data_IF_592794824659
#
_entry.id   IF_592794824659
#
_cell.length_a   1.000
_cell.length_b   1.000
_cell.length_c   1.000
_cell.angle_alpha   90.00
_cell.angle_beta   90.00
_cell.angle_gamma   90.00
#
_symmetry.space_group_name_H-M   'P 1'
#
loop_
_entity.id
_entity.type
_entity.pdbx_description
1 polymer ?
#
# COMPACT_ATOMS: atom_id res chain seq x y z
N UNK A 1 -24.29 5.75 9.25
CA UNK A 1 -24.08 5.13 8.15
C UNK A 1 -22.74 4.94 8.55
N UNK A 2 -22.70 3.02 9.12
CA UNK A 2 -21.67 2.36 9.29
C UNK A 2 -20.77 1.92 7.86
N UNK A 3 -19.84 2.77 7.37
CA UNK A 3 -19.10 2.74 6.36
C UNK A 3 -17.78 1.28 6.34
N UNK A 4 -18.21 0.33 5.47
CA UNK A 4 -17.29 -0.99 6.03
C UNK A 4 -16.41 -0.71 4.63
N UNK A 5 -14.92 -0.43 5.11
CA UNK A 5 -14.11 -0.64 4.07
C UNK A 5 -13.88 -1.96 3.68
N UNK A 6 -13.80 -2.27 2.09
CA UNK A 6 -13.53 -3.91 1.66
C UNK A 6 -12.40 -4.55 1.35
N UNK A 7 -11.23 -4.94 1.52
CA UNK A 7 -10.05 -5.02 0.79
C UNK A 7 -10.72 -5.74 -0.52
N UNK A 8 -9.80 -5.01 -1.87
CA UNK A 8 -9.84 -5.72 -3.04
C UNK A 8 -8.38 -6.13 -3.78
N UNK A 9 -8.28 -7.37 -4.25
CA UNK A 9 -6.88 -7.68 -5.06
C UNK A 9 -6.41 -6.83 -6.49
N UNK A 10 -5.59 -6.61 -6.10
CA UNK A 10 -4.58 -5.27 -6.53
C UNK A 10 -3.76 -5.34 -6.83
N UNK A 11 -3.19 -4.84 -8.36
CA UNK A 11 -2.09 -5.11 -8.96
C UNK A 11 -1.24 -3.96 -9.20
N UNK A 12 0.31 -4.12 -9.61
CA UNK A 12 1.24 -3.02 -9.51
C UNK A 12 2.20 -3.85 -10.01
N UNK A 13 2.82 -2.66 -11.02
CA UNK A 13 4.10 -3.22 -11.34
C UNK A 13 5.76 -2.21 -10.37
N UNK A 14 6.87 -3.18 -10.01
CA UNK A 14 8.10 -2.59 -9.41
C UNK A 14 8.21 -1.65 -10.55
N UNK A 15 8.13 -0.58 -10.01
CA UNK A 15 9.53 0.43 -10.89
C UNK A 15 10.41 1.09 -9.85
N UNK A 16 10.92 1.04 -8.80
CA UNK A 16 12.18 0.73 -8.55
C UNK A 16 12.33 -0.03 -7.77
N UNK A 17 13.30 -0.32 -7.04
CA UNK A 17 14.39 -1.27 -5.94
C UNK A 17 15.33 -0.46 -5.59
N UNK A 18 14.99 -0.10 -4.40
CA UNK A 18 16.42 0.59 -3.66
C UNK A 18 16.81 -0.31 -2.47
N UNK A 19 17.37 0.22 -1.65
CA UNK A 19 18.19 -0.78 -0.10
C UNK A 19 17.30 -1.81 0.00
N UNK A 20 16.79 -1.65 0.77
CA UNK A 20 15.91 -2.53 1.79
C UNK A 20 14.54 -2.02 0.98
N UNK A 21 14.20 -1.29 0.03
CA UNK A 21 12.15 -1.46 -0.37
C UNK A 21 12.54 -1.23 -1.82
N UNK A 22 10.91 -1.65 -1.79
CA UNK A 22 10.40 -1.60 -3.73
C UNK A 22 9.21 -0.72 -3.42
N UNK A 23 9.30 0.34 -4.37
CA UNK A 23 8.21 1.44 -4.76
C UNK A 23 7.31 0.11 -6.05
N UNK A 24 6.03 0.31 -6.12
CA UNK A 24 5.03 -0.55 -6.78
C UNK A 24 3.98 0.88 -7.08
N UNK A 25 4.00 0.74 -8.80
CA UNK A 25 2.73 1.91 -9.02
C UNK A 25 2.08 0.85 -9.71
N UNK A 26 0.61 1.13 -9.00
CA UNK A 26 -0.62 0.59 -8.98
C UNK A 26 -0.97 0.61 -10.01
N UNK A 27 -1.85 -0.47 -10.94
CA UNK A 27 -2.38 -0.34 -12.03
C UNK A 27 -3.60 0.56 -12.44
N UNK A 28 -3.53 1.00 -13.88
CA UNK A 28 -4.61 2.16 -13.55
C UNK A 28 -4.10 3.84 -13.02
N UNK A 29 -2.72 3.90 -12.73
CA UNK A 29 -2.37 5.36 -12.05
C UNK A 29 -3.82 5.79 -10.69
N UNK A 30 -3.63 4.27 -10.23
CA UNK A 30 -4.35 4.10 -9.22
C UNK A 30 -3.40 5.01 -7.25
N UNK A 31 -2.22 5.29 -7.60
CA UNK A 31 -1.15 5.42 -6.44
C UNK A 31 0.29 4.63 -6.75
N UNK A 32 1.12 5.24 -5.74
CA UNK A 32 2.06 4.24 -5.21
C UNK A 32 2.12 4.25 -4.31
N UNK A 33 2.53 2.99 -4.03
CA UNK A 33 2.76 2.22 -2.70
C UNK A 33 4.60 1.68 -2.29
N UNK A 34 4.71 2.27 -1.27
CA UNK A 34 6.71 1.82 -1.40
C UNK A 34 6.23 1.15 -0.11
N UNK A 35 7.27 -0.37 -0.16
CA UNK A 35 7.30 -1.04 0.78
C UNK A 35 8.96 -1.83 1.38
N UNK A 36 8.95 -2.07 2.74
CA UNK A 36 10.40 -2.94 3.05
C UNK A 36 10.18 -4.48 1.86
N UNK A 37 11.35 -4.61 1.71
CA UNK A 37 11.54 -6.30 0.54
C UNK A 37 10.92 -7.48 1.46
N UNK A 38 11.01 -7.33 2.88
CA UNK A 38 10.78 -8.19 4.01
C UNK A 38 8.98 -8.54 4.00
N UNK A 39 8.57 -7.60 3.26
CA UNK A 39 6.81 -8.06 3.17
C UNK A 39 6.61 -8.39 1.37
N UNK A 40 7.41 -8.88 0.88
CA UNK A 40 7.55 -9.35 -0.30
C UNK A 40 7.40 -10.91 -0.20
N UNK A 41 6.33 -11.98 -0.84
CA UNK A 41 6.98 -12.98 -1.12
C UNK A 41 7.13 -13.46 -2.06
N UNK A 42 8.22 -13.75 -2.15
CA UNK A 42 8.87 -13.83 -3.69
C UNK A 42 9.86 -15.33 -3.72
N UNK A 43 10.58 -15.78 -5.07
CA UNK A 43 10.98 -17.23 -4.90
C UNK A 43 12.77 -16.56 -6.01
N UNK A 44 12.48 -15.24 -6.17
CA UNK A 44 13.05 -14.39 -7.22
C UNK A 44 13.99 -13.22 -6.54
N UNK A 45 15.03 -12.43 -6.97
CA UNK A 45 15.41 -11.05 -6.22
C UNK A 45 14.60 -10.22 -7.11
N UNK A 46 14.35 -9.43 -6.15
CA UNK A 46 13.44 -8.39 -6.81
C UNK A 46 14.11 -7.32 -7.42
N UNK A 47 13.20 -7.47 -9.12
CA UNK A 47 13.88 -6.16 -9.63
C UNK A 47 12.83 -4.88 -10.61
N UNK A 48 12.49 -3.76 -11.03
CA UNK A 48 11.52 -3.14 -12.10
C UNK A 48 11.38 -4.19 -12.55
N UNK A 49 10.01 -4.14 -12.79
CA UNK A 49 9.82 -5.19 -13.66
C UNK A 49 8.33 -6.33 -13.71
N UNK A 50 9.00 -6.36 -12.28
CA UNK A 50 7.99 -7.55 -11.43
C UNK A 50 6.52 -6.98 -11.25
N UNK A 51 5.42 -7.87 -11.34
CA UNK A 51 3.77 -7.73 -11.22
C UNK A 51 4.09 -8.44 -10.28
N UNK A 52 3.17 -7.63 -9.09
CA UNK A 52 3.12 -7.45 -7.92
C UNK A 52 1.03 -8.02 -8.16
N UNK A 53 0.72 -8.77 -6.90
CA UNK A 53 -0.67 -9.00 -6.57
C UNK A 53 -0.98 -8.67 -4.56
N UNK A 54 -1.67 -8.25 -4.41
CA UNK A 54 -1.86 -7.91 -2.84
C UNK A 54 -3.19 -7.62 -3.09
N UNK A 55 -3.95 -7.74 -1.31
CA UNK A 55 -5.16 -6.72 -0.91
C UNK A 55 -5.22 -5.54 -0.46
N UNK A 56 -5.56 -4.61 -0.75
CA UNK A 56 -6.08 -3.00 -0.19
C UNK A 56 -7.04 -2.44 -0.26
N UNK A 57 -7.71 -1.84 1.04
CA UNK A 57 -8.97 -1.17 0.74
C UNK A 57 -9.10 0.27 -0.12
N UNK A 58 -9.87 1.12 -0.20
CA UNK A 58 -10.03 2.37 0.26
C UNK A 58 -9.13 2.63 1.99
N UNK A 59 -9.11 3.80 2.04
CA UNK A 59 -8.30 4.11 3.53
C UNK A 59 -9.22 5.17 4.14
N UNK A 60 -9.47 4.57 4.97
CA UNK A 60 -10.86 5.22 5.95
C UNK A 60 -9.91 6.21 7.32
N UNK A 61 -10.02 7.99 7.38
CA UNK A 61 -9.96 8.61 8.16
C UNK A 61 -10.68 8.38 9.61
N UNK A 62 -10.19 8.19 10.77
CA UNK A 62 -10.63 7.68 12.15
C UNK A 62 -10.42 8.46 13.17
N UNK A 63 -11.44 9.02 13.90
CA UNK A 63 -10.65 10.21 15.28
C UNK A 63 -10.14 9.07 16.32
N UNK A 64 -10.69 7.63 16.85
CA UNK A 64 -10.63 7.12 17.68
C UNK A 64 -9.76 5.71 17.19
N UNK A 65 -8.55 5.62 16.66
CA UNK A 65 -7.80 4.80 16.01
C UNK A 65 -7.78 3.62 17.30
N UNK A 66 -7.97 2.01 16.30
CA UNK A 66 -7.57 1.07 17.31
C UNK A 66 -6.23 0.52 17.60
N UNK A 67 -6.09 -0.12 18.44
CA UNK A 67 -4.74 -1.21 18.37
C UNK A 67 -4.59 -2.17 17.79
N UNK A 68 -4.15 -1.92 16.52
CA UNK A 68 -3.80 -2.81 14.98
C UNK A 68 -2.85 -3.20 15.56
N UNK A 69 -2.94 -4.78 15.08
CA UNK A 69 -1.97 -5.90 15.04
C UNK A 69 -1.43 -6.01 13.98
N UNK A 70 0.17 -6.20 13.54
CA UNK A 70 0.99 -6.58 12.20
C UNK A 70 1.81 -7.80 12.43
N UNK A 71 0.98 -8.54 13.69
CA UNK A 71 2.09 -9.86 13.02
C UNK A 71 1.91 -10.85 11.97
N UNK A 72 0.62 -10.77 11.42
CA UNK A 72 0.01 -11.16 9.90
C UNK A 72 0.85 -10.62 8.85
N UNK A 73 1.44 -9.76 9.28
CA UNK A 73 2.49 -9.77 8.02
C UNK A 73 3.71 -10.34 7.76
N UNK A 74 3.77 -11.50 7.57
CA UNK A 74 4.51 -12.17 7.16
C UNK A 74 4.84 -12.67 6.01
N UNK A 75 5.62 -13.63 5.28
CA UNK A 75 5.82 -14.02 4.17
C UNK A 75 5.30 -15.45 3.96
N UNK A 76 5.58 -16.38 5.09
CA UNK A 76 5.25 -17.53 4.96
C UNK A 76 3.99 -18.37 4.76
N UNK A 77 2.97 -17.67 4.53
CA UNK A 77 1.65 -18.04 3.67
C UNK A 77 1.47 -17.20 2.75
N UNK A 78 0.46 -17.81 2.14
CA UNK A 78 -0.27 -16.30 1.35
C UNK A 78 -1.23 -15.56 1.34
N UNK A 79 -1.14 -14.53 0.75
CA UNK A 79 -1.61 -13.06 0.78
C UNK A 79 -2.83 -13.09 1.07
N UNK A 80 -2.99 -12.62 2.48
CA UNK A 80 -4.40 -12.32 3.47
C UNK A 80 -4.79 -10.67 3.61
N UNK A 81 -5.75 -9.74 3.47
CA UNK A 81 -5.94 -8.67 4.37
C UNK A 81 -5.48 -8.52 5.51
N UNK A 82 -5.01 -7.95 6.13
CA UNK A 82 -4.71 -7.25 7.68
C UNK A 82 -5.49 -5.79 7.70
N UNK A 83 -5.67 -5.88 9.35
CA UNK A 83 -6.47 -4.52 8.86
C UNK A 83 -5.36 -3.55 10.05
N UNK A 84 -4.72 -2.56 9.09
CA UNK A 84 -4.04 -1.65 9.79
C UNK A 84 -3.78 -0.44 10.18
N UNK A 85 -3.66 0.18 10.75
CA UNK A 85 -3.36 1.64 11.30
C UNK A 85 -2.49 2.66 10.64
N UNK A 86 -2.51 4.07 10.11
CA UNK A 86 -1.64 4.59 9.19
C UNK A 86 -1.83 6.08 9.56
N UNK A 87 -1.03 6.88 9.29
CA UNK A 87 -1.29 8.34 9.33
C UNK A 87 -0.84 9.43 8.25
N UNK A 88 -1.73 10.30 8.14
CA UNK A 88 -1.52 10.66 6.80
C UNK A 88 -0.06 11.98 7.34
N UNK A 89 1.00 11.42 6.47
CA UNK A 89 2.13 12.60 6.04
C UNK A 89 1.76 13.63 5.16
N UNK A 90 1.15 13.53 4.02
CA UNK A 90 1.01 14.97 3.29
C UNK A 90 -0.17 14.82 2.76
N UNK A 91 -1.04 15.80 2.65
CA UNK A 91 -2.19 16.22 1.45
C UNK A 91 -1.78 17.46 0.64
N UNK A 92 -1.78 17.14 -0.43
CA UNK A 92 -2.23 17.72 -1.47
C UNK A 92 -3.17 18.02 -2.30
N UNK A 93 -3.35 18.58 -3.55
CA UNK A 93 -4.29 18.66 -4.16
C UNK A 93 -4.93 17.92 -4.75
N UNK A 94 -3.96 16.78 -5.28
CA UNK A 94 -4.21 15.37 -6.04
C UNK A 94 -4.52 14.42 -5.18
N UNK A 95 -3.34 14.00 -4.48
CA UNK A 95 -2.90 12.96 -3.58
C UNK A 95 -3.10 13.02 -2.37
N UNK A 96 -2.77 12.16 -1.27
CA UNK A 96 -2.85 12.08 -0.21
C UNK A 96 -1.49 10.87 0.10
N UNK A 97 -0.88 11.00 1.19
CA UNK A 97 0.55 10.09 1.39
C UNK A 97 0.28 9.79 3.01
N UNK A 98 0.19 8.61 2.81
CA UNK A 98 -0.62 7.61 4.25
C UNK A 98 1.43 6.59 4.59
N UNK A 99 1.49 7.10 6.22
CA UNK A 99 2.47 6.25 6.25
C UNK A 99 2.19 4.61 6.83
N UNK A 100 1.90 3.56 6.87
CA UNK A 100 1.49 2.31 7.89
C UNK A 100 2.31 2.25 9.10
N UNK A 101 1.68 1.74 9.89
CA UNK A 101 2.43 1.79 11.14
C UNK A 101 3.31 0.89 11.18
N UNK A 102 4.08 0.77 12.14
CA UNK A 102 5.35 0.12 12.41
C UNK A 102 6.48 -0.62 11.04
N UNK A 103 6.68 1.12 10.51
CA UNK A 103 7.19 1.05 9.29
C UNK A 103 7.17 -0.09 8.25
N UNK A 104 6.09 -0.63 8.31
CA UNK A 104 5.19 -1.38 6.88
C UNK A 104 5.57 -0.90 5.40
N UNK A 105 5.46 0.44 5.44
CA UNK A 105 5.26 1.33 4.09
C UNK A 105 4.93 2.31 4.11
N UNK A 106 4.90 3.03 3.00
CA UNK A 106 3.94 4.43 2.66
C UNK A 106 3.22 4.04 1.57
N UNK A 107 1.81 5.03 1.33
CA UNK A 107 0.72 4.77 -0.05
C UNK A 107 0.79 5.50 0.18
N UNK A 108 0.91 6.28 -1.38
CA UNK A 108 0.64 7.71 -1.89
C UNK A 108 -0.39 7.46 -3.31
N UNK A 109 -2.16 7.83 -2.74
CA UNK A 109 -2.98 7.70 -3.47
C UNK A 109 -3.89 8.80 -3.62
N UNK A 110 -4.43 8.97 -4.74
CA UNK A 110 -5.25 10.23 -5.23
C UNK A 110 -6.60 9.82 -4.06
N UNK A 111 -6.69 12.18 -4.00
CA UNK A 111 -7.91 12.18 -2.68
C UNK A 111 -8.88 10.93 -2.93
N UNK A 112 -9.67 10.96 -3.90
CA UNK A 112 -10.76 9.73 -4.14
C UNK A 112 -10.65 8.72 -3.80
N UNK A 113 -9.58 8.28 -3.29
CA UNK A 113 -9.43 6.82 -2.28
C UNK A 113 -9.30 6.92 -0.93
N UNK A 114 -9.48 8.34 0.21
CA UNK A 114 -9.65 8.31 0.96
C UNK A 114 -11.48 8.89 1.22
N UNK A 115 -11.49 7.61 2.17
CA UNK A 115 -13.00 8.09 2.72
C UNK A 115 -12.62 8.64 3.97
N UNK A 116 -13.44 9.73 4.11
CA UNK A 116 -13.76 10.82 5.27
C UNK A 116 -14.93 11.66 5.25
N UNK A 117 -15.66 12.01 6.42
CA UNK A 117 -16.64 12.82 6.69
C UNK A 117 -15.77 14.43 6.83
N UNK A 118 -14.57 14.46 6.85
CA UNK A 118 -13.91 15.72 7.52
C UNK A 118 -12.75 16.11 6.41
N UNK A 119 -12.59 17.09 6.37
CA UNK A 119 -11.85 17.57 5.86
C UNK A 119 -9.95 17.21 5.79
N UNK A 120 -9.36 16.81 4.89
CA UNK A 120 -7.78 15.79 4.62
C UNK A 120 -6.76 17.21 5.28
N UNK A 121 -6.11 16.14 6.27
CA UNK A 121 -4.96 17.13 6.67
C UNK A 121 -4.32 16.31 7.64
N UNK A 122 -2.67 16.92 7.17
CA UNK A 122 -1.55 16.01 7.77
C UNK A 122 -1.75 15.43 9.47
N UNK A 123 -1.11 14.51 10.15
CA UNK A 123 -1.10 13.78 11.18
C UNK A 123 -2.83 13.25 11.02
N UNK A 124 -3.59 13.46 10.93
CA UNK A 124 -4.95 12.34 10.64
C UNK A 124 -4.47 10.75 10.46
N UNK A 125 -5.30 10.02 11.77
CA UNK A 125 -4.96 8.70 11.93
C UNK A 125 -5.84 8.47 10.67
N UNK A 126 -5.73 7.06 10.22
CA UNK A 126 -6.40 6.15 9.22
C UNK A 126 -6.25 4.55 9.65
N UNK A 127 -7.28 3.88 8.76
CA UNK A 127 -7.34 2.73 8.83
C UNK A 127 -7.82 2.15 7.26
N UNK A 128 -7.27 0.96 6.81
CA UNK A 128 -6.71 0.29 5.56
C UNK A 128 -7.04 -1.00 6.06
N UNK A 129 -7.57 -2.03 4.93
CA UNK A 129 -6.77 -3.37 4.83
C UNK A 129 -5.52 -2.98 3.97
N UNK A 130 -5.05 -3.84 4.06
CA UNK A 130 -3.22 -4.49 3.18
C UNK A 130 -2.81 -5.72 3.25
N UNK A 131 -2.33 -5.83 2.55
CA UNK A 131 -1.86 -7.49 2.69
C UNK A 131 0.07 -7.56 2.42
N UNK A 132 0.78 -8.47 2.75
CA UNK A 132 1.80 -8.37 1.92
C UNK A 132 1.47 -8.94 0.34
N UNK A 133 2.72 -8.33 0.09
CA UNK A 133 2.89 -8.20 -2.18
C UNK A 133 3.47 -9.72 -2.36
N UNK A 134 3.08 -10.43 -3.12
CA UNK A 134 3.41 -11.55 -4.08
C UNK A 134 3.54 -11.08 -5.53
N UNK A 135 5.04 -11.57 -6.00
CA UNK A 135 5.20 -11.70 -7.11
C UNK A 135 4.31 -12.93 -7.93
N UNK A 136 3.76 -12.12 -9.51
CA UNK A 136 3.22 -12.92 -10.25
C UNK A 136 3.60 -13.02 -11.31
N UNK A 137 4.29 -12.52 -11.72
CA UNK A 137 5.20 -12.44 -13.22
C UNK A 137 6.21 -11.64 -13.28
N UNK A 138 6.63 -11.16 -14.67
CA UNK A 138 7.60 -9.87 -14.77
C UNK A 138 7.44 -9.57 -16.41
N UNK A 139 7.44 -8.41 -16.72
CA UNK A 139 7.19 -7.63 -17.68
C UNK A 139 8.92 -6.98 -18.03
N UNK A 140 8.58 -7.37 -19.02
CA UNK A 140 9.81 -6.20 -19.71
C UNK A 140 9.40 -4.81 -19.99
N UNK A 141 10.45 -3.89 -19.08
CA UNK A 141 10.47 -2.82 -18.86
C UNK A 141 11.24 -2.15 -20.10
N UNK A 142 10.88 -1.34 -21.23
CA UNK A 142 12.07 -0.64 -21.65
C UNK A 142 12.50 0.19 -20.67
N UNK A 143 14.21 0.40 -21.23
CA UNK A 143 15.16 1.10 -19.83
C UNK A 143 14.82 2.84 -20.03
N UNK A 144 13.91 3.16 -21.11
CA UNK A 144 13.90 4.70 -21.44
C UNK A 144 12.20 5.06 -20.02
N UNK A 145 11.67 3.76 -19.51
CA UNK A 145 10.63 4.43 -18.44
C UNK A 145 10.79 3.75 -17.09
N UNK A 146 12.27 3.96 -17.08
CA UNK A 146 12.82 3.66 -15.52
C UNK A 146 13.47 5.00 -14.74
#
# INVERSE_FOLDING_TARGET
>A
MDYMINPIKMGGLIKEVQDDRIKVHLHGRLGVITIPKRLVITSEPLEPGHEMEFYFSYIQVVENPYDYDSSDMVTDHEIEPCLLGGRIMEVNDTAVKVNIMNDLGCIAVPRRWIFTPVVLKNGQETEFYFSCMKVVGKRDIPVESI
#
